data_IF_194410115831
#
_entry.id   IF_194410115831
#
_cell.length_a   1.000
_cell.length_b   1.000
_cell.length_c   1.000
_cell.angle_alpha   90.00
_cell.angle_beta   90.00
_cell.angle_gamma   90.00
#
_symmetry.space_group_name_H-M   'P 1'
#
loop_
_entity.id
_entity.type
_entity.pdbx_description
1 polymer ?
#
# COMPACT_ATOMS: atom_id res chain seq x y z
N UNK A 1 -3.68 14.77 25.25
CA UNK A 1 -4.55 14.62 24.48
C UNK A 1 -4.26 13.95 23.36
N UNK A 2 -4.62 12.36 22.97
CA UNK A 2 -4.08 11.34 22.08
C UNK A 2 -3.69 12.02 20.65
N UNK A 3 -3.13 12.32 19.90
CA UNK A 3 -3.24 12.67 18.72
C UNK A 3 -4.02 11.89 17.85
N UNK A 4 -5.40 11.89 17.57
CA UNK A 4 -6.00 11.26 16.39
C UNK A 4 -5.17 11.08 14.95
N UNK A 5 -4.79 10.05 14.42
CA UNK A 5 -4.21 9.80 13.36
C UNK A 5 -5.46 8.83 12.75
N UNK A 6 -5.24 9.48 11.07
CA UNK A 6 -6.16 8.47 10.27
C UNK A 6 -5.29 8.04 9.32
N UNK A 7 -5.20 6.57 8.85
CA UNK A 7 -4.14 6.11 7.57
C UNK A 7 -4.52 6.17 6.41
N UNK A 8 -3.24 5.88 6.20
CA UNK A 8 -3.51 5.88 4.13
C UNK A 8 -2.55 4.92 3.57
N UNK A 9 -2.81 4.36 2.65
CA UNK A 9 -2.07 3.36 1.86
C UNK A 9 -1.35 4.07 0.88
N UNK A 10 -0.41 4.48 0.58
CA UNK A 10 0.75 4.89 -0.64
C UNK A 10 1.43 3.77 -1.28
N UNK A 11 1.42 4.03 -2.42
CA UNK A 11 2.51 3.63 -3.03
C UNK A 11 3.49 4.50 -2.92
N UNK A 12 4.68 3.71 -2.73
CA UNK A 12 5.98 4.79 -2.69
C UNK A 12 6.85 3.97 -3.94
N UNK A 13 7.34 4.56 -4.54
CA UNK A 13 8.43 4.97 -5.43
C UNK A 13 9.63 5.34 -5.07
N UNK A 14 10.31 3.75 -5.64
CA UNK A 14 12.10 4.19 -5.05
C UNK A 14 12.78 4.32 -6.96
N UNK A 15 13.62 4.99 -6.42
CA UNK A 15 14.58 4.87 -7.48
C UNK A 15 15.74 3.54 -7.17
N UNK A 16 16.11 2.95 -8.55
CA UNK A 16 16.84 1.63 -7.70
C UNK A 16 18.16 2.12 -7.48
N UNK A 17 18.30 1.75 -6.16
CA UNK A 17 19.99 1.76 -5.66
C UNK A 17 19.69 3.47 -4.87
N UNK A 18 18.93 3.93 -4.97
CA UNK A 18 18.59 5.00 -3.73
C UNK A 18 17.82 4.75 -2.36
N UNK A 19 18.47 5.35 -1.50
CA UNK A 19 18.20 5.25 -0.42
C UNK A 19 17.19 6.02 0.11
N UNK A 20 16.35 6.60 -1.05
CA UNK A 20 15.16 7.55 -0.82
C UNK A 20 13.87 7.39 -1.45
N UNK A 21 12.69 7.16 -0.88
CA UNK A 21 11.44 7.66 -1.61
C UNK A 21 11.25 9.36 -2.55
N UNK A 22 11.17 8.33 -3.82
CA UNK A 22 11.21 9.51 -4.95
C UNK A 22 9.64 10.08 -5.57
N UNK A 23 9.00 8.89 -4.97
CA UNK A 23 7.22 9.51 -5.08
C UNK A 23 6.31 8.48 -3.74
N UNK A 24 5.52 9.39 -3.55
CA UNK A 24 3.95 8.85 -3.66
C UNK A 24 3.03 9.04 -3.93
N UNK A 25 1.81 7.51 -4.09
CA UNK A 25 0.75 7.95 -4.92
C UNK A 25 -0.17 7.11 -3.70
N UNK A 26 -0.86 8.30 -3.51
CA UNK A 26 -2.34 7.35 -2.80
C UNK A 26 -3.31 6.42 -3.42
N UNK A 27 -3.18 5.17 -2.74
CA UNK A 27 -3.60 4.28 -3.00
C UNK A 27 -4.63 3.57 -1.78
N UNK A 28 -4.87 4.57 -0.92
CA UNK A 28 -6.44 4.20 0.16
C UNK A 28 -7.78 3.97 -0.64
N UNK A 29 -7.72 4.44 -1.88
CA UNK A 29 -9.18 3.98 -2.89
C UNK A 29 -9.15 2.39 -2.49
N UNK A 30 -8.63 2.04 -2.78
CA UNK A 30 -8.45 0.14 -3.44
C UNK A 30 -8.82 -0.02 -2.08
N UNK A 31 -9.84 -1.06 -1.77
CA UNK A 31 -10.02 -2.17 -0.34
C UNK A 31 -9.02 -2.72 0.11
N UNK A 32 -9.18 -2.96 1.27
CA UNK A 32 -7.84 -3.64 2.74
C UNK A 32 -8.01 -5.01 2.13
N UNK A 33 -8.89 -5.98 1.29
CA UNK A 33 -9.08 -6.91 0.75
C UNK A 33 -8.42 -7.26 -0.49
N UNK A 34 -8.13 -6.38 -1.08
CA UNK A 34 -7.57 -6.46 -1.93
C UNK A 34 -6.17 -6.32 -2.05
N UNK A 35 -5.29 -5.40 -1.01
CA UNK A 35 -4.52 -5.42 -0.91
C UNK A 35 -4.06 -7.09 -0.35
N UNK A 36 -4.67 -7.18 0.58
CA UNK A 36 -4.27 -8.63 0.87
C UNK A 36 -4.51 -9.75 0.25
N UNK A 37 -4.98 -9.66 -0.96
CA UNK A 37 -5.18 -10.80 -1.75
C UNK A 37 -3.81 -10.80 -2.37
N UNK A 38 -3.42 -9.45 -2.86
CA UNK A 38 -2.14 -9.09 -3.76
C UNK A 38 -1.05 -9.71 -3.24
N UNK A 39 -0.30 -9.37 -1.59
CA UNK A 39 0.07 -9.23 -1.52
C UNK A 39 0.54 -11.08 0.11
N UNK A 40 -0.79 -11.49 -0.30
CA UNK A 40 -0.77 -12.93 0.21
C UNK A 40 0.61 -13.76 0.63
N UNK A 41 1.23 -13.99 -0.60
CA UNK A 41 2.61 -14.82 -0.54
C UNK A 41 3.74 -13.94 0.14
N UNK A 42 3.50 -12.55 0.09
CA UNK A 42 4.68 -11.85 1.42
C UNK A 42 3.97 -11.41 2.83
N UNK A 43 2.49 -11.42 2.80
CA UNK A 43 1.98 -11.84 4.22
C UNK A 43 2.93 -12.82 5.31
N UNK A 44 3.72 -11.99 5.96
CA UNK A 44 4.66 -12.96 7.82
C UNK A 44 3.74 -12.92 8.48
N UNK A 45 2.75 -11.94 8.96
CA UNK A 45 2.01 -11.70 10.14
C UNK A 45 0.89 -11.77 10.50
N UNK A 46 0.19 -11.76 10.97
CA UNK A 46 -1.43 -12.12 11.05
C UNK A 46 -1.92 -10.66 11.02
N UNK A 47 -1.16 -9.46 11.24
CA UNK A 47 -1.13 -8.25 10.93
C UNK A 47 -0.87 -7.78 9.72
N UNK A 48 -1.64 -7.68 9.08
CA UNK A 48 -1.16 -7.47 7.93
C UNK A 48 -1.27 -5.68 7.58
N UNK A 49 -0.50 -4.76 6.55
CA UNK A 49 -0.47 -3.46 6.42
C UNK A 49 -0.61 -2.65 7.86
N UNK A 50 -0.99 -3.29 9.14
CA UNK A 50 -0.34 -2.64 10.53
C UNK A 50 0.74 -2.36 11.30
N UNK A 51 1.58 -2.97 10.30
CA UNK A 51 2.97 -3.08 11.53
C UNK A 51 3.79 -2.04 10.26
N UNK A 52 5.10 -1.70 10.72
CA UNK A 52 5.82 -1.00 9.89
C UNK A 52 6.71 -2.19 8.86
N UNK A 53 6.45 -2.56 8.22
CA UNK A 53 6.36 -3.59 7.10
C UNK A 53 6.24 -3.05 5.67
N UNK A 54 6.67 -2.76 4.33
CA UNK A 54 6.38 -2.99 2.83
C UNK A 54 6.06 -3.85 2.61
N UNK A 55 5.59 -3.77 1.77
CA UNK A 55 4.99 -5.07 0.96
C UNK A 55 5.35 -4.74 -0.63
N UNK A 56 5.67 -5.30 -1.22
CA UNK A 56 6.56 -4.94 -2.72
C UNK A 56 5.57 -5.27 -4.01
N UNK A 57 5.74 -4.53 -5.06
CA UNK A 57 4.91 -4.81 -5.95
C UNK A 57 6.64 -5.18 -6.72
N UNK A 58 6.47 -6.70 -7.32
CA UNK A 58 7.56 -7.01 -8.17
C UNK A 58 7.28 -7.13 -9.45
N UNK A 59 8.20 -7.73 -10.60
CA UNK A 59 7.21 -7.70 -11.66
C UNK A 59 6.71 -8.43 -11.92
N UNK A 60 6.85 -10.02 -11.44
CA UNK A 60 5.72 -11.13 -11.27
C UNK A 60 4.39 -10.49 -10.67
N UNK A 61 4.47 -10.31 -9.64
CA UNK A 61 3.09 -9.80 -8.74
C UNK A 61 1.83 -8.65 -9.56
N UNK A 62 3.22 -7.95 -10.32
CA UNK A 62 2.20 -6.80 -11.38
C UNK A 62 1.78 -7.76 -12.70
N UNK A 63 2.53 -8.96 -12.98
CA UNK A 63 2.01 -9.24 -14.37
C UNK A 63 0.81 -10.01 -14.18
N UNK A 64 0.61 -10.88 -12.97
CA UNK A 64 -0.48 -11.53 -12.37
C UNK A 64 -1.04 -10.88 -12.10
N UNK A 65 -1.46 -9.40 -11.80
CA UNK A 65 -2.49 -8.62 -11.52
C UNK A 65 -2.63 -7.33 -12.10
N UNK A 66 -1.67 -7.49 -13.73
CA UNK A 66 -2.17 -6.13 -14.39
C UNK A 66 -3.21 -5.58 -14.53
N UNK A 67 -4.15 -6.28 -15.06
CA UNK A 67 -5.44 -5.30 -15.56
C UNK A 67 -6.40 -4.54 -14.25
N UNK A 68 -5.69 -5.44 -12.98
CA UNK A 68 -6.70 -4.58 -11.72
C UNK A 68 -5.44 -3.13 -11.19
N UNK A 69 -3.98 -3.26 -11.08
CA UNK A 69 -2.98 -2.27 -11.30
C UNK A 69 -3.47 -1.44 -11.64
N UNK A 70 -3.21 -1.45 -13.31
CA UNK A 70 -3.51 -1.01 -14.57
C UNK A 70 -4.92 0.23 -14.43
N UNK A 71 -5.74 -0.04 -13.51
CA UNK A 71 -7.53 0.22 -13.73
C UNK A 71 -7.31 1.57 -12.60
N UNK A 72 -6.89 0.74 -11.37
CA UNK A 72 -7.00 1.31 -9.90
C UNK A 72 -5.62 2.59 -9.81
N UNK A 73 -4.76 1.58 -10.30
CA UNK A 73 -3.45 2.74 -9.97
C UNK A 73 -3.04 3.49 -11.52
N UNK A 74 -3.10 4.81 -11.53
CA UNK A 74 -2.81 5.86 -12.75
C UNK A 74 -1.43 6.07 -12.62
N UNK A 75 -0.43 5.25 -12.80
CA UNK A 75 1.01 5.16 -12.91
C UNK A 75 1.47 3.89 -13.77
N UNK A 76 2.49 4.63 -14.71
CA UNK A 76 3.11 3.63 -15.64
C UNK A 76 4.23 3.15 -14.62
N UNK A 77 4.13 1.68 -14.82
CA UNK A 77 5.05 0.97 -13.82
C UNK A 77 6.50 0.50 -14.72
N UNK A 78 7.71 0.81 -14.35
CA UNK A 78 8.77 0.90 -15.01
C UNK A 78 9.68 0.41 -13.85
N UNK A 79 9.54 -0.90 -13.67
CA UNK A 79 10.71 -2.10 -13.23
C UNK A 79 11.97 -2.42 -13.60
N UNK A 80 12.24 -1.28 -14.66
CA UNK A 80 13.74 -1.15 -14.77
C UNK A 80 14.51 -0.38 -14.20
N UNK A 81 13.55 0.43 -13.63
CA UNK A 81 14.11 2.35 -13.37
C UNK A 81 13.91 2.01 -11.68
N UNK A 82 12.68 1.60 -11.09
CA UNK A 82 12.20 2.17 -9.66
C UNK A 82 11.88 0.19 -9.29
N UNK A 83 11.65 0.62 -7.81
CA UNK A 83 10.98 -0.83 -6.57
C UNK A 83 10.10 0.10 -6.73
N UNK A 84 8.75 -0.62 -6.28
CA UNK A 84 7.33 -0.54 -5.40
C UNK A 84 7.23 -1.10 -4.77
N UNK A 85 6.54 -0.65 -3.56
CA UNK A 85 6.08 -0.84 -2.50
C UNK A 85 4.61 -0.14 -1.84
N UNK A 86 3.82 -0.78 -1.24
CA UNK A 86 2.87 0.15 -0.27
C UNK A 86 3.49 -0.34 1.25
N UNK A 87 3.16 1.07 1.65
CA UNK A 87 3.16 1.50 3.06
C UNK A 87 2.03 2.18 3.60
N UNK A 88 1.77 1.93 4.86
CA UNK A 88 0.80 2.57 5.48
C UNK A 88 1.95 3.62 6.58
N UNK A 89 0.97 4.97 5.90
CA UNK A 89 1.74 6.24 7.00
C UNK A 89 0.44 6.94 7.48
N UNK A 90 0.57 7.05 8.78
CA UNK A 90 -0.40 8.06 9.75
C UNK A 90 -0.18 9.42 9.50
N UNK A 91 -1.47 10.05 8.97
CA UNK A 91 -1.37 11.47 8.54
C UNK A 91 -2.05 11.96 9.69
N UNK A 92 -1.61 13.33 9.92
CA UNK A 92 -2.23 14.39 10.78
C UNK A 92 -3.97 14.34 10.74
N UNK A 93 -4.67 14.22 11.66
CA UNK A 93 -6.17 14.51 11.42
C UNK A 93 -6.28 15.88 10.37
N UNK A 94 -6.09 16.97 11.31
CA UNK A 94 -5.96 18.37 10.60
C UNK A 94 -5.88 18.47 8.79
N UNK A 95 -5.29 17.32 8.37
CA UNK A 95 -4.99 17.61 6.75
C UNK A 95 -6.40 16.27 6.35
N UNK A 96 -6.97 16.05 7.27
CA UNK A 96 -7.75 14.55 7.02
C UNK A 96 -8.85 15.00 5.94
N UNK A 97 -9.05 14.96 4.94
CA UNK A 97 -10.01 14.05 4.01
C UNK A 97 -10.54 12.96 4.17
N UNK A 98 -12.16 13.61 3.94
CA UNK A 98 -13.20 12.47 4.49
C UNK A 98 -13.46 11.61 3.20
N UNK A 99 -12.38 10.42 3.11
CA UNK A 99 -11.96 9.90 1.73
C UNK A 99 -12.03 8.49 1.90
N UNK A 100 -11.64 7.69 3.36
CA UNK A 100 -11.47 6.00 3.56
C UNK A 100 -11.21 5.60 4.98
N UNK A 101 -11.67 4.54 4.66
CA UNK A 101 -12.10 3.65 6.30
C UNK A 101 -11.80 4.22 7.25
N UNK A 102 -12.86 4.60 7.80
CA UNK A 102 -13.30 5.11 9.94
C UNK A 102 -13.14 4.24 10.48
N UNK A 103 -12.87 2.92 10.51
CA UNK A 103 -13.10 1.48 11.15
C UNK A 103 -11.69 0.26 10.85
N UNK A 104 -10.90 0.30 11.85
CA UNK A 104 -9.66 -1.13 11.41
C UNK A 104 -10.22 -2.25 10.53
N UNK A 105 -9.68 -2.85 9.67
CA UNK A 105 -10.11 -3.96 8.56
C UNK A 105 -10.36 -5.23 9.61
N UNK A 106 -11.09 -5.74 10.00
CA UNK A 106 -11.24 -7.40 10.46
C UNK A 106 -9.88 -7.81 10.29
N UNK A 107 -9.31 -8.25 11.06
CA UNK A 107 -8.32 -9.39 11.62
C UNK A 107 -8.30 -10.56 10.75
N UNK A 108 -7.78 -11.01 9.33
CA UNK A 108 -8.08 -12.08 8.41
C UNK A 108 -7.57 -12.94 8.78
N UNK A 109 -8.60 -13.96 9.34
CA UNK A 109 -8.28 -15.46 9.92
C UNK A 109 -7.73 -15.99 8.53
N UNK A 110 -6.01 -16.75 8.64
CA UNK A 110 -5.86 -17.83 7.58
C UNK A 110 -6.79 -19.23 7.54
N UNK A 111 -7.15 -19.53 6.66
CA UNK A 111 -7.88 -20.79 6.62
C UNK A 111 -6.15 -21.95 6.41
#
# INVERSE_FOLDING_TARGET
>A
MTEKYYYKLYLQIVLKGADYVFGYLNVSHIPYEKFYELFQDQVTTETFLFKDVSYFIDEELYQKNKVFLDKEVSFTFDFDLFEYSIGLTGDPFSRYIKDYYEELPPAIKRK
#
